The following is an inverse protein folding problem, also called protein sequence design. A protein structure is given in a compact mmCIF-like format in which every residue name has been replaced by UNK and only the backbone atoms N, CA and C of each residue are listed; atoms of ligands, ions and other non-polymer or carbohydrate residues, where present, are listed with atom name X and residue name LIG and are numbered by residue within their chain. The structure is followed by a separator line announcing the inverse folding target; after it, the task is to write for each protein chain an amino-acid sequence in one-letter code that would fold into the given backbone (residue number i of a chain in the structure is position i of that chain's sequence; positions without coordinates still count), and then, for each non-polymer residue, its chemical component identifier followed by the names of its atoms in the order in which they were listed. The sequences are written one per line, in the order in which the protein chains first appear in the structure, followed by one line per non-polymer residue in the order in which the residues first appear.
data_IF_768864756768
#
_entry.id   IF_768864756768
#
_cell.length_a   1.000
_cell.length_b   1.000
_cell.length_c   1.000
_cell.angle_alpha   90.00
_cell.angle_beta   90.00
_cell.angle_gamma   90.00
#
_symmetry.space_group_name_H-M   'P 1'
#
loop_
_entity.id
_entity.type
_entity.pdbx_description
1 polymer ?
#
# COMPACT_ATOMS: atom_id res chain seq x y z
N UNK A 1 -2.50 10.54 -13.98
CA UNK A 1 -1.08 9.41 -14.06
C UNK A 1 -1.21 8.97 -13.49
N UNK A 2 -1.28 7.38 -12.74
CA UNK A 2 -1.03 6.95 -11.50
C UNK A 2 0.37 6.33 -11.23
N UNK A 3 1.06 7.05 -10.71
CA UNK A 3 2.32 6.66 -9.72
C UNK A 3 1.85 5.84 -8.33
N UNK A 4 2.17 4.66 -8.05
CA UNK A 4 1.27 4.18 -6.94
C UNK A 4 1.84 4.30 -5.56
N UNK A 5 1.50 5.50 -4.71
CA UNK A 5 1.75 5.30 -3.77
C UNK A 5 0.86 5.74 -2.16
N UNK A 6 1.35 4.83 -0.91
CA UNK A 6 0.69 4.70 0.32
C UNK A 6 1.31 4.85 1.52
N UNK A 7 1.10 5.28 1.97
CA UNK A 7 1.46 6.09 3.92
C UNK A 7 1.10 4.63 4.62
N UNK A 8 2.08 4.15 5.41
CA UNK A 8 1.91 2.80 6.41
C UNK A 8 2.13 4.40 7.41
N UNK A 9 1.12 4.43 8.13
CA UNK A 9 1.06 4.54 9.98
C UNK A 9 1.68 3.76 11.05
N UNK A 10 1.93 2.72 10.80
CA UNK A 10 2.23 1.32 11.81
C UNK A 10 3.49 1.74 12.44
N UNK A 11 3.58 2.04 13.90
CA UNK A 11 4.75 1.99 14.42
C UNK A 11 5.29 0.16 14.39
N UNK A 12 6.53 0.36 14.02
CA UNK A 12 6.75 -1.40 14.61
C UNK A 12 7.58 -1.12 15.41
N UNK A 13 7.17 -2.73 16.10
CA UNK A 13 8.02 -3.29 17.13
C UNK A 13 9.45 -3.02 17.41
N UNK A 14 10.04 -2.94 18.03
CA UNK A 14 11.36 -2.84 18.42
C UNK A 14 11.69 -4.61 18.87
N UNK A 15 12.54 -4.94 17.76
CA UNK A 15 12.97 -6.64 18.05
C UNK A 15 13.44 -6.92 19.26
N UNK A 16 12.90 -7.07 20.18
CA UNK A 16 13.85 -8.01 21.64
C UNK A 16 14.67 -8.83 21.02
N UNK A 17 15.15 -9.36 21.07
CA UNK A 17 16.29 -10.26 20.98
C UNK A 17 15.92 -11.06 22.37
N UNK A 18 15.31 -12.07 22.30
CA UNK A 18 15.99 -13.26 23.42
C UNK A 18 16.71 -14.38 23.67
N UNK A 19 17.76 -14.14 24.00
CA UNK A 19 18.63 -15.05 24.34
C UNK A 19 18.11 -16.09 25.53
N UNK A 20 17.76 -17.19 25.91
CA UNK A 20 18.29 -18.14 26.64
C UNK A 20 18.98 -19.30 26.06
N UNK A 21 19.65 -20.47 26.76
CA UNK A 21 19.35 -20.89 28.05
C UNK A 21 20.77 -20.50 29.05
N UNK A 22 21.07 -21.19 30.20
CA UNK A 22 21.63 -22.47 30.68
C UNK A 22 20.96 -22.22 31.94
N UNK A 23 20.66 -22.78 33.16
CA UNK A 23 20.60 -23.09 34.79
C UNK A 23 21.10 -24.33 35.42
N UNK A 24 21.98 -24.59 35.84
CA UNK A 24 22.12 -25.51 36.66
C UNK A 24 22.47 -25.28 37.94
N UNK A 25 21.52 -25.53 39.10
CA UNK A 25 22.12 -25.40 40.34
C UNK A 25 21.13 -26.87 41.19
N UNK A 26 22.42 -27.11 42.00
CA UNK A 26 21.71 -28.33 43.04
C UNK A 26 21.07 -28.31 44.05
N UNK A 27 20.55 -29.51 44.67
CA UNK A 27 19.86 -29.41 45.73
C UNK A 27 20.58 -28.85 47.34
N UNK A 28 19.50 -28.16 47.69
CA UNK A 28 19.12 -28.69 49.35
C UNK A 28 18.17 -27.77 49.99
N UNK A 29 16.87 -28.69 50.53
CA UNK A 29 16.56 -28.61 52.13
C UNK A 29 15.84 -27.38 52.69
N UNK A 30 14.24 -27.73 52.53
CA UNK A 30 13.98 -26.95 53.70
C UNK A 30 12.93 -26.51 54.39
N UNK A 31 11.96 -26.67 55.05
CA UNK A 31 11.17 -25.31 55.75
C UNK A 31 9.57 -24.88 55.24
N UNK A 32 8.72 -25.57 56.03
CA UNK A 32 6.87 -25.18 56.05
C UNK A 32 6.72 -23.27 55.91
N UNK A 33 5.84 -22.65 54.94
CA UNK A 33 5.10 -21.78 55.54
C UNK A 33 4.01 -21.57 54.71
N UNK A 34 3.30 -20.99 55.06
CA UNK A 34 1.88 -20.94 54.73
C UNK A 34 1.36 -21.19 53.59
N UNK A 35 -0.20 -21.14 53.22
CA UNK A 35 -0.53 -21.13 51.93
C UNK A 35 -1.61 -19.36 51.72
N UNK A 36 -0.93 -18.78 51.08
CA UNK A 36 -1.70 -17.91 50.23
C UNK A 36 -2.19 -18.07 48.99
N UNK A 37 -3.45 -17.69 49.03
CA UNK A 37 -4.52 -17.73 47.98
C UNK A 37 -4.18 -16.85 47.24
N UNK A 38 -3.39 -17.62 45.70
CA UNK A 38 -3.06 -16.14 44.83
C UNK A 38 -4.71 -16.51 43.47
N UNK A 39 -5.12 -15.00 43.61
CA UNK A 39 -5.91 -14.83 42.70
C UNK A 39 -5.74 -15.17 41.26
N UNK A 40 -6.32 -15.89 40.57
CA UNK A 40 -5.79 -16.14 38.97
C UNK A 40 -6.46 -14.62 38.44
N UNK A 41 -5.43 -13.87 38.11
CA UNK A 41 -6.16 -12.79 36.96
C UNK A 41 -6.43 -13.15 35.84
N UNK A 42 -7.19 -13.56 34.99
CA UNK A 42 -7.36 -13.82 33.65
C UNK A 42 -7.13 -12.27 32.84
N UNK A 43 -6.08 -12.39 32.78
CA UNK A 43 -5.53 -11.33 31.58
C UNK A 43 -6.54 -12.08 30.13
N UNK A 44 -7.67 -10.99 29.86
CA UNK A 44 -8.03 -11.50 28.97
C UNK A 44 -7.32 -10.93 27.28
N UNK A 45 -6.19 -11.07 26.88
CA UNK A 45 -5.74 -10.90 25.94
C UNK A 45 -6.68 -10.76 25.21
N UNK A 46 -7.14 -9.50 24.87
CA UNK A 46 -7.53 -8.59 23.48
C UNK A 46 -7.35 -9.54 22.58
N UNK A 47 -7.95 -10.09 21.70
CA UNK A 47 -7.93 -9.87 20.28
C UNK A 47 -8.30 -8.40 19.71
N UNK A 48 -7.11 -7.69 18.85
CA UNK A 48 -6.82 -6.81 18.15
C UNK A 48 -7.78 -7.18 17.04
N UNK A 49 -9.10 -7.08 16.72
CA UNK A 49 -10.04 -7.31 15.37
C UNK A 49 -9.38 -6.17 14.28
N UNK A 50 -8.13 -6.25 13.86
CA UNK A 50 -8.09 -5.73 12.53
C UNK A 50 -9.15 -4.90 11.91
N UNK A 51 -9.65 -3.99 11.89
CA UNK A 51 -10.54 -3.34 11.29
C UNK A 51 -10.05 -3.47 9.46
N UNK A 52 -11.11 -4.07 9.15
CA UNK A 52 -10.80 -4.63 7.77
C UNK A 52 -11.52 -3.11 7.09
N UNK A 53 -10.51 -2.28 6.74
CA UNK A 53 -11.16 -1.28 5.63
C UNK A 53 -11.89 -1.68 4.71
N UNK A 54 -12.89 -1.18 4.17
CA UNK A 54 -13.55 -1.88 3.10
C UNK A 54 -12.92 -1.44 1.67
N UNK A 55 -12.50 -2.29 1.04
CA UNK A 55 -12.06 -1.94 -0.41
C UNK A 55 -13.45 -0.60 -1.12
N UNK A 56 -12.37 0.15 -1.77
CA UNK A 56 -13.23 0.67 -2.25
C UNK A 56 -14.50 0.36 -3.71
N UNK A 57 -15.53 1.12 -4.03
CA UNK A 57 -15.94 1.06 -5.10
C UNK A 57 -15.19 0.76 -6.65
N UNK A 58 -15.41 -0.08 -6.96
CA UNK A 58 -14.84 -0.15 -8.13
C UNK A 58 -15.77 -0.80 -9.20
N UNK A 59 -15.04 -0.59 -10.71
CA UNK A 59 -16.19 -0.74 -11.92
C UNK A 59 -17.19 0.46 -11.90
N UNK A 60 -17.91 0.45 -13.37
CA UNK A 60 -19.09 1.31 -13.57
C UNK A 60 -18.49 1.95 -14.73
N UNK A 61 -19.19 3.20 -15.15
CA UNK A 61 -18.96 3.93 -16.30
C UNK A 61 -17.79 4.95 -16.59
N UNK A 62 -17.14 4.74 -17.34
CA UNK A 62 -16.02 6.01 -17.34
C UNK A 62 -16.69 7.41 -17.68
N UNK A 63 -15.82 8.21 -16.17
CA UNK A 63 -16.42 9.58 -16.10
C UNK A 63 -15.44 10.55 -16.85
N UNK A 64 -16.15 10.89 -17.55
CA UNK A 64 -15.30 12.39 -18.47
C UNK A 64 -15.10 13.50 -17.22
N UNK A 65 -13.66 14.34 -17.14
CA UNK A 65 -13.20 15.06 -16.52
C UNK A 65 -13.49 16.45 -18.06
N UNK A 66 -13.40 17.78 -17.39
CA UNK A 66 -13.52 18.82 -17.70
C UNK A 66 -11.99 19.11 -17.97
N UNK A 67 -11.73 20.10 -19.02
CA UNK A 67 -10.07 20.07 -19.69
C UNK A 67 -9.68 21.26 -17.87
N UNK A 68 -10.39 22.05 -17.74
CA UNK A 68 -9.88 22.80 -16.38
C UNK A 68 -9.20 22.00 -15.25
N UNK A 69 -9.62 20.70 -15.11
CA UNK A 69 -8.53 19.42 -14.57
C UNK A 69 -7.15 19.61 -14.40
N UNK A 70 -7.25 20.12 -15.75
CA UNK A 70 -5.74 19.94 -16.20
C UNK A 70 -5.08 21.59 -16.24
N UNK A 71 -5.86 22.27 -16.34
CA UNK A 71 -5.51 23.75 -15.28
C UNK A 71 -3.93 24.06 -15.08
N UNK A 72 -3.11 25.38 -15.38
CA UNK A 72 -2.22 25.02 -14.74
C UNK A 72 -2.79 25.42 -12.67
N UNK A 73 -1.59 25.43 -11.48
CA UNK A 73 -2.12 25.06 -10.47
C UNK A 73 -0.80 25.58 -9.88
N UNK A 74 -0.63 25.48 -8.21
CA UNK A 74 0.82 25.75 -7.37
C UNK A 74 1.66 25.10 -7.80
N UNK A 75 1.71 23.88 -8.32
CA UNK A 75 2.52 22.94 -8.03
C UNK A 75 2.13 22.50 -9.92
N UNK A 76 2.45 23.00 -10.72
CA UNK A 76 2.10 22.64 -12.09
C UNK A 76 1.20 22.34 -12.52
N UNK A 77 0.33 21.31 -12.34
CA UNK A 77 -1.09 21.01 -13.04
C UNK A 77 -1.71 19.98 -11.41
N UNK A 78 -0.88 20.18 -10.49
CA UNK A 78 -1.54 19.94 -9.31
C UNK A 78 -1.40 21.15 -8.28
N UNK A 79 -1.98 20.87 -6.88
CA UNK A 79 -1.96 22.17 -6.22
C UNK A 79 -0.97 21.57 -5.62
N UNK A 80 -0.27 20.61 -4.87
CA UNK A 80 1.08 20.24 -4.43
C UNK A 80 1.94 19.35 -4.99
N UNK A 81 3.19 18.84 -4.40
CA UNK A 81 3.64 18.19 -5.06
C UNK A 81 3.12 16.70 -4.56
N UNK A 82 3.82 15.63 -5.40
CA UNK A 82 3.65 14.25 -4.67
C UNK A 82 3.89 13.62 -3.13
N UNK A 83 3.46 12.90 -2.63
CA UNK A 83 4.08 12.48 -1.50
C UNK A 83 5.33 12.43 -1.24
N UNK A 84 5.36 12.72 0.35
CA UNK A 84 6.93 12.69 0.17
C UNK A 84 7.59 10.58 0.36
N UNK A 85 6.93 10.04 0.74
CA UNK A 85 6.95 8.32 1.12
C UNK A 85 5.96 7.76 0.05
N UNK A 86 6.51 7.43 -1.27
CA UNK A 86 5.86 6.95 -2.29
C UNK A 86 6.24 5.13 -2.26
N UNK A 87 5.51 4.20 -2.91
CA UNK A 87 5.30 2.68 -2.35
C UNK A 87 5.98 2.43 -3.48
N UNK A 88 6.22 1.29 -3.31
CA UNK A 88 7.73 0.51 -3.96
C UNK A 88 8.69 1.50 -4.33
N UNK A 89 9.26 1.67 -4.04
CA UNK A 89 10.53 2.42 -4.08
C UNK A 89 10.39 3.47 -5.70
N UNK A 90 9.57 3.82 -5.97
CA UNK A 90 9.57 4.58 -6.90
C UNK A 90 10.53 6.30 -6.79
N UNK A 91 11.15 7.06 -7.79
CA UNK A 91 11.37 7.61 -7.58
C UNK A 91 10.50 9.10 -7.87
N UNK A 92 10.65 9.71 -6.89
CA UNK A 92 9.90 11.15 -6.42
C UNK A 92 10.13 11.83 -7.53
N UNK A 93 11.32 12.28 -7.85
CA UNK A 93 11.85 13.06 -8.50
C UNK A 93 10.80 13.00 -10.01
N UNK A 94 10.82 11.62 -10.60
CA UNK A 94 10.49 11.47 -11.60
C UNK A 94 8.33 11.51 -11.69
N UNK A 95 8.38 10.91 -10.34
CA UNK A 95 6.84 10.94 -9.89
C UNK A 95 6.64 12.07 -10.18
N UNK A 96 7.17 13.19 -9.18
CA UNK A 96 6.43 14.66 -9.47
C UNK A 96 6.40 15.26 -10.90
N UNK A 97 7.66 14.89 -11.79
CA UNK A 97 7.23 15.09 -12.84
C UNK A 97 6.16 14.84 -13.97
N UNK A 98 6.01 13.37 -13.89
CA UNK A 98 5.18 13.32 -14.67
C UNK A 98 3.67 13.16 -14.08
N UNK A 99 3.84 13.31 -12.98
CA UNK A 99 2.11 13.31 -12.30
C UNK A 99 2.02 15.26 -12.18
N UNK A 100 2.84 16.08 -12.22
CA UNK A 100 2.22 17.40 -12.23
C UNK A 100 2.79 18.15 -12.96
N UNK A 101 3.77 18.24 -13.86
CA UNK A 101 4.76 18.71 -14.61
C UNK A 101 4.59 18.44 -16.69
N UNK A 102 3.66 16.81 -16.03
CA UNK A 102 4.01 16.58 -17.78
C UNK A 102 2.72 16.33 -18.30
N UNK A 103 2.38 16.79 -19.68
CA UNK A 103 0.99 16.63 -20.66
C UNK A 103 1.07 15.73 -21.54
N UNK A 104 2.41 15.54 -21.85
CA UNK A 104 2.50 14.19 -23.04
C UNK A 104 3.73 13.26 -22.35
N UNK A 105 2.95 11.83 -23.06
CA UNK A 105 3.37 10.77 -22.55
C UNK A 105 3.93 10.38 -20.96
N UNK A 106 3.79 8.89 -20.64
CA UNK A 106 3.79 9.04 -19.77
C UNK A 106 5.65 8.59 -19.41
N UNK A 107 5.96 8.11 -18.11
CA UNK A 107 7.28 7.73 -17.72
C UNK A 107 7.60 6.67 -19.13
N UNK A 108 9.55 6.29 -18.98
CA UNK A 108 9.03 5.22 -20.26
C UNK A 108 8.76 3.52 -19.99
N UNK A 109 8.65 2.74 -20.86
CA UNK A 109 7.92 1.98 -20.61
C UNK A 109 8.98 0.84 -20.01
N UNK A 110 8.28 0.74 -18.97
CA UNK A 110 8.90 -0.62 -17.99
C UNK A 110 9.73 -0.15 -17.19
N UNK A 111 9.39 1.35 -16.50
CA UNK A 111 9.91 1.73 -15.42
C UNK A 111 9.66 1.19 -14.09
N UNK A 112 7.82 0.54 -13.99
CA UNK A 112 7.91 -0.10 -13.38
C UNK A 112 8.86 -1.24 -12.52
N UNK A 113 9.07 -2.20 -13.90
CA UNK A 113 10.04 -3.57 -13.46
C UNK A 113 11.32 -3.33 -12.88
N UNK A 114 12.22 -1.59 -12.56
CA UNK A 114 13.30 -1.20 -11.92
C UNK A 114 12.75 -1.03 -10.69
N UNK A 115 11.68 -0.75 -10.37
CA UNK A 115 11.17 -0.95 -8.42
C UNK A 115 10.94 -2.16 -7.90
N UNK A 116 10.71 -1.81 -6.47
CA UNK A 116 10.02 -3.11 -5.70
C UNK A 116 8.96 -3.58 -6.09
N UNK A 117 7.89 -2.83 -7.01
CA UNK A 117 6.16 -2.87 -7.31
C UNK A 117 6.08 -4.57 -7.90
N UNK A 118 6.76 -5.01 -8.89
CA UNK A 118 6.57 -6.60 -8.67
C UNK A 118 6.52 -7.73 -7.84
N UNK A 119 7.62 -7.41 -6.95
CA UNK A 119 7.96 -8.31 -5.51
C UNK A 119 6.82 -8.54 -4.64
N UNK A 120 6.59 -7.18 -4.72
CA UNK A 120 5.63 -6.38 -3.23
C UNK A 120 4.05 -7.01 -3.98
N UNK A 121 3.98 -6.93 -5.64
CA UNK A 121 2.75 -7.64 -5.82
C UNK A 121 2.45 -8.81 -6.20
N UNK A 122 3.21 -9.38 -6.70
CA UNK A 122 3.45 -11.28 -6.95
C UNK A 122 3.38 -11.58 -5.88
N UNK A 123 3.85 -11.00 -4.69
CA UNK A 123 3.55 -11.56 -3.16
C UNK A 123 1.82 -10.86 -1.74
N UNK A 124 1.51 -10.48 -2.96
CA UNK A 124 -0.04 -9.86 -2.43
C UNK A 124 -0.73 -10.49 -2.06
N UNK A 125 -1.44 -11.35 -1.20
CA UNK A 125 -2.49 -11.80 -1.07
C UNK A 125 -3.91 -11.31 -1.34
N UNK A 126 -4.90 -11.06 -2.46
CA UNK A 126 -5.77 -11.16 -3.15
C UNK A 126 -5.63 -9.63 -3.56
N UNK A 127 -6.19 -8.66 -3.70
CA UNK A 127 -6.65 -7.60 -4.34
C UNK A 127 -5.42 -5.90 -4.04
N UNK A 128 -4.75 -5.42 -4.88
CA UNK A 128 -3.76 -4.37 -4.43
C UNK A 128 -4.48 -3.06 -4.77
N UNK A 129 -4.70 -2.53 -3.87
CA UNK A 129 -5.40 -1.19 -4.10
C UNK A 129 -3.93 0.02 -4.34
N UNK A 130 -4.35 0.95 -5.59
CA UNK A 130 -3.37 1.70 -6.14
C UNK A 130 -3.84 3.17 -5.81
N UNK A 131 -3.20 4.62 -5.23
CA UNK A 131 -3.31 5.20 -4.79
C UNK A 131 -2.69 6.57 -5.88
N UNK A 132 -3.65 7.80 -5.47
CA UNK A 132 -3.18 8.63 -6.66
C UNK A 132 -1.74 9.55 -5.75
N UNK A 133 -0.38 9.44 -6.07
CA UNK A 133 0.71 9.99 -5.93
C UNK A 133 0.39 11.67 -4.99
N UNK A 134 -0.44 12.01 -5.23
CA UNK A 134 -0.58 13.37 -4.78
C UNK A 134 -1.60 13.20 -3.65
N UNK A 135 -2.69 13.18 -4.33
CA UNK A 135 -3.72 13.01 -3.08
C UNK A 135 -4.07 11.80 -2.19
N UNK A 136 -3.22 10.94 -2.44
CA UNK A 136 -3.73 9.73 -1.89
C UNK A 136 -4.60 9.13 -1.58
N UNK A 137 -5.82 9.18 -2.33
CA UNK A 137 -6.87 8.56 -2.91
C UNK A 137 -6.94 7.32 -3.51
N UNK A 138 -7.86 5.83 -3.22
CA UNK A 138 -7.50 4.99 -4.42
C UNK A 138 -7.96 5.13 -5.54
N UNK A 139 -7.42 4.91 -6.50
CA UNK A 139 -7.78 5.00 -7.81
C UNK A 139 -7.76 3.88 -8.91
N UNK A 140 -7.08 2.66 -8.21
CA UNK A 140 -7.19 1.63 -9.11
C UNK A 140 -7.30 0.25 -7.68
N UNK A 141 -7.59 -0.81 -8.25
CA UNK A 141 -8.15 -2.00 -7.39
C UNK A 141 -7.47 -3.36 -8.29
N UNK A 142 -6.54 -4.06 -8.07
CA UNK A 142 -6.25 -4.99 -9.01
C UNK A 142 -4.96 -5.88 -7.97
N UNK A 143 -5.37 -7.16 -8.65
CA UNK A 143 -5.93 -7.62 -9.98
C UNK A 143 -7.68 -7.98 -9.45
N UNK A 144 -8.68 -7.26 -10.79
CA UNK A 144 -9.77 -8.24 -10.43
C UNK A 144 -10.42 -9.08 -11.51
N UNK A 145 -10.87 -10.39 -11.33
CA UNK A 145 -11.13 -10.78 -12.51
C UNK A 145 -10.47 -11.79 -13.16
N UNK A 146 -9.15 -11.19 -12.32
CA UNK A 146 -7.71 -12.22 -13.69
C UNK A 146 -6.55 -12.22 -12.46
N UNK A 147 -5.63 -13.04 -12.50
CA UNK A 147 -4.51 -13.16 -11.57
C UNK A 147 -3.71 -12.46 -11.46
N UNK A 148 -2.20 -11.92 -10.71
CA UNK A 148 -1.21 -11.19 -10.91
C UNK A 148 -0.60 -11.24 -11.79
N UNK A 149 -0.85 -12.61 -12.22
CA UNK A 149 0.17 -13.45 -13.71
C UNK A 149 -0.29 -12.53 -14.43
N UNK A 150 -1.55 -12.52 -14.92
CA UNK A 150 -2.44 -11.99 -16.09
C UNK A 150 -2.14 -10.35 -16.03
N UNK A 151 -2.39 -9.96 -14.90
CA UNK A 151 -2.41 -8.33 -14.80
C UNK A 151 -0.63 -8.27 -15.06
N UNK A 152 0.22 -8.90 -14.97
CA UNK A 152 2.06 -8.74 -15.22
C UNK A 152 1.96 -8.80 -16.47
N UNK A 153 1.73 -9.69 -17.07
CA UNK A 153 1.81 -10.14 -18.33
C UNK A 153 1.22 -9.13 -19.46
N UNK A 154 -0.06 -8.58 -18.79
CA UNK A 154 -0.76 -7.45 -20.00
C UNK A 154 -0.19 -6.40 -19.94
N UNK A 155 0.21 -5.55 -18.25
CA UNK A 155 1.10 -4.81 -18.58
C UNK A 155 2.36 -4.66 -18.60
N UNK A 156 2.94 -5.91 -18.96
CA UNK A 156 4.58 -6.05 -19.48
C UNK A 156 4.47 -5.52 -21.07
N UNK A 157 3.21 -6.18 -21.92
CA UNK A 157 3.16 -6.63 -22.91
C UNK A 157 2.63 -4.74 -23.57
N UNK A 158 1.51 -4.03 -22.47
CA UNK A 158 1.99 -2.14 -22.60
C UNK A 158 2.76 -1.81 -22.19
N UNK A 159 3.77 -2.19 -21.68
CA UNK A 159 4.80 -1.34 -20.92
C UNK A 159 4.91 -0.57 -19.99
N UNK A 160 3.37 -0.50 -19.54
CA UNK A 160 3.20 -0.11 -18.25
C UNK A 160 2.02 -0.96 -17.41
N UNK A 161 1.88 -0.17 -15.81
CA UNK A 161 0.84 -1.14 -15.22
C UNK A 161 -0.70 -0.78 -16.04
N UNK A 162 -1.37 -1.90 -16.26
CA UNK A 162 -2.40 -1.77 -17.19
C UNK A 162 -3.66 -1.91 -16.25
N UNK A 163 -4.84 -1.35 -16.17
CA UNK A 163 -5.77 -1.44 -15.04
C UNK A 163 -7.19 -2.10 -16.36
N UNK A 164 -7.89 -2.62 -15.72
CA UNK A 164 -9.70 -2.88 -16.69
C UNK A 164 -10.37 -1.85 -15.98
N UNK A 165 -11.62 -1.75 -16.44
CA UNK A 165 -12.73 -0.93 -16.11
C UNK A 165 -13.18 -1.06 -14.84
N UNK A 166 -13.48 -2.33 -14.67
CA UNK A 166 -13.86 -3.08 -13.34
C UNK A 166 -12.75 -2.90 -12.19
N UNK A 167 -11.91 -2.65 -12.20
CA UNK A 167 -10.48 -2.30 -11.29
C UNK A 167 -10.68 -0.43 -10.84
N UNK A 168 -10.77 0.34 -11.69
CA UNK A 168 -11.38 1.49 -11.73
C UNK A 168 -11.85 2.05 -10.64
N UNK A 169 -11.53 2.97 -9.97
CA UNK A 169 -12.39 3.62 -8.66
C UNK A 169 -13.04 4.86 -9.51
N UNK A 170 -14.27 4.98 -10.00
CA UNK A 170 -14.32 6.09 -10.55
C UNK A 170 -15.16 7.52 -10.21
N UNK A 171 -14.88 7.02 -9.14
CA UNK A 171 -15.50 8.42 -7.96
C UNK A 171 -14.04 9.32 -7.59
N UNK A 172 -13.05 8.59 -8.35
CA UNK A 172 -11.62 9.55 -7.74
C UNK A 172 -11.10 9.59 -9.37
N UNK A 173 -11.45 8.95 -10.18
CA UNK A 173 -10.56 8.99 -11.94
C UNK A 173 -11.73 9.95 -13.04
N UNK A 174 -10.87 10.56 -13.50
CA UNK A 174 -11.60 11.77 -15.02
C UNK A 174 -10.59 11.09 -16.23
N UNK A 175 -11.27 10.73 -17.07
CA UNK A 175 -11.10 10.59 -18.44
C UNK A 175 -10.85 12.09 -18.97
N UNK A 176 -9.85 12.63 -19.78
CA UNK A 176 -9.80 13.79 -20.78
C UNK A 176 -10.48 13.40 -21.74
N UNK A 177 -11.32 14.73 -21.89
CA UNK A 177 -12.27 15.02 -23.05
C UNK A 177 -11.69 14.73 -24.43
#
# INVERSE_FOLDING_TARGET
RVVPGLWDSSPRPRMARTLLPILACTSLAGRRAPRLRRAATLVATGCAASAATAQPATGGALVRGDDSLMAPKAHGTTSTPVQERLRWDVDRATADRICSYNRHYAEYAGYYNRTTFIAAFSAAEGETTFYDSVSGKPLFVAPRGRTHDAFLAESSAHGWPSFRDEECVWDNLRAPT
#
